data_IF_453029574610
#
_entry.id   IF_453029574610
#
_cell.length_a   1.000
_cell.length_b   1.000
_cell.length_c   1.000
_cell.angle_alpha   90.00
_cell.angle_beta   90.00
_cell.angle_gamma   90.00
#
_symmetry.space_group_name_H-M   'P 1'
#
loop_
_entity.id
_entity.type
_entity.pdbx_description
1 polymer ?
#
# COMPACT_ATOMS: atom_id res chain seq x y z
N UNK A 1 1.34 40.11 -22.48
CA UNK A 1 0.85 38.61 -23.03
C UNK A 1 2.09 37.91 -22.82
N UNK A 2 1.74 36.97 -21.27
CA UNK A 2 3.03 36.64 -20.75
C UNK A 2 2.82 35.06 -21.71
N UNK A 3 4.02 34.93 -22.05
CA UNK A 3 3.81 33.33 -22.23
C UNK A 3 3.92 32.39 -21.36
N UNK A 4 2.95 31.42 -21.88
CA UNK A 4 2.61 30.53 -20.45
C UNK A 4 4.18 29.44 -20.20
N UNK A 5 4.54 29.48 -19.26
CA UNK A 5 5.26 28.73 -18.91
C UNK A 5 5.30 27.36 -19.32
N UNK A 6 6.42 26.56 -19.97
CA UNK A 6 6.51 25.53 -20.74
C UNK A 6 6.44 24.36 -20.04
N UNK A 7 5.48 23.20 -19.66
CA UNK A 7 5.63 22.36 -18.62
C UNK A 7 7.00 21.63 -19.06
N UNK A 8 7.95 21.17 -18.08
CA UNK A 8 8.84 20.15 -19.07
C UNK A 8 9.16 18.88 -18.23
N UNK A 9 8.98 17.53 -18.68
CA UNK A 9 9.09 16.64 -17.49
C UNK A 9 10.84 16.28 -18.18
N UNK A 10 11.33 15.51 -16.40
CA UNK A 10 12.83 15.24 -16.26
C UNK A 10 13.02 13.58 -16.37
N UNK A 11 13.64 13.25 -16.77
CA UNK A 11 13.76 11.37 -16.07
C UNK A 11 15.21 11.18 -16.09
N UNK A 12 15.41 10.17 -15.07
CA UNK A 12 16.74 9.94 -14.60
C UNK A 12 16.35 8.07 -14.32
N UNK A 13 17.41 7.43 -14.35
CA UNK A 13 17.66 6.37 -13.55
C UNK A 13 18.50 5.82 -12.89
N UNK A 14 18.32 4.63 -12.01
CA UNK A 14 19.53 4.00 -11.00
C UNK A 14 19.53 2.30 -11.41
N UNK A 15 20.77 2.16 -11.54
CA UNK A 15 21.33 0.89 -11.47
C UNK A 15 21.57 0.10 -10.20
N UNK A 16 21.03 -0.62 -9.54
CA UNK A 16 21.04 -1.13 -7.85
C UNK A 16 22.10 -2.12 -8.20
N UNK A 17 23.47 -2.46 -7.63
CA UNK A 17 24.59 -3.64 -7.50
C UNK A 17 23.43 -5.08 -7.37
N UNK A 18 23.89 -5.89 -7.79
CA UNK A 18 23.19 -7.28 -7.39
C UNK A 18 23.29 -7.52 -6.14
N UNK A 19 22.30 -8.55 -5.43
CA UNK A 19 22.71 -9.12 -4.11
C UNK A 19 21.94 -7.87 -3.05
N UNK A 20 20.70 -7.09 -3.77
CA UNK A 20 20.01 -6.34 -2.82
C UNK A 20 19.26 -7.15 -2.45
N UNK A 21 18.56 -7.20 -0.93
CA UNK A 21 17.70 -8.34 -0.18
C UNK A 21 16.63 -7.03 0.69
N UNK A 22 16.91 -5.94 0.52
CA UNK A 22 16.23 -5.33 1.40
C UNK A 22 15.85 -3.52 0.86
N UNK A 23 14.72 -3.10 0.79
CA UNK A 23 14.51 -1.80 -0.07
C UNK A 23 13.74 -0.74 1.25
N UNK A 24 14.59 0.38 0.95
CA UNK A 24 13.54 1.47 1.99
C UNK A 24 13.59 2.59 0.98
N UNK A 25 12.59 2.91 1.05
CA UNK A 25 11.99 4.36 0.53
C UNK A 25 11.84 5.36 1.33
N UNK A 26 12.07 6.08 0.78
CA UNK A 26 11.36 7.78 2.13
C UNK A 26 11.00 8.86 1.39
N UNK A 27 10.26 9.19 1.10
CA UNK A 27 9.58 10.32 -0.32
C UNK A 27 8.44 10.89 0.60
N UNK A 28 8.20 12.20 -0.19
CA UNK A 28 6.97 13.14 0.07
C UNK A 28 5.82 13.74 0.18
N UNK A 29 6.15 13.32 -1.65
CA UNK A 29 5.43 13.63 -2.46
C UNK A 29 5.19 12.96 -4.16
N UNK A 30 5.87 11.80 -4.02
CA UNK A 30 6.05 10.95 -5.28
C UNK A 30 5.09 10.09 -5.36
N UNK A 31 4.44 9.61 -6.52
CA UNK A 31 4.29 8.27 -7.01
C UNK A 31 4.90 7.21 -6.88
N UNK A 32 5.20 6.33 -5.92
CA UNK A 32 6.17 5.10 -5.63
C UNK A 32 5.39 3.81 -6.14
N UNK A 33 6.32 3.11 -6.87
CA UNK A 33 5.59 1.99 -6.78
C UNK A 33 7.13 1.22 -7.59
N UNK A 34 6.69 -0.32 -6.33
CA UNK A 34 7.45 -1.04 -7.00
C UNK A 34 6.91 -2.42 -7.52
N UNK A 35 7.09 -2.84 -8.36
CA UNK A 35 7.18 -3.94 -9.15
C UNK A 35 7.88 -4.71 -9.81
N UNK A 36 7.10 -6.23 -9.67
CA UNK A 36 7.88 -7.19 -10.21
C UNK A 36 8.72 -7.34 -11.45
N UNK A 37 9.70 -7.20 -11.72
CA UNK A 37 10.77 -7.79 -13.70
C UNK A 37 11.17 -8.91 -13.34
N UNK A 38 11.24 -8.80 -14.75
CA UNK A 38 12.34 -10.57 -15.27
C UNK A 38 13.74 -9.22 -15.59
N UNK A 39 14.30 -9.36 -14.26
CA UNK A 39 15.63 -9.05 -14.21
C UNK A 39 16.33 -9.19 -13.30
N UNK A 40 17.30 -9.14 -12.96
CA UNK A 40 18.49 -9.37 -11.93
C UNK A 40 19.23 -8.65 -11.15
N UNK A 41 18.93 -7.50 -10.87
CA UNK A 41 18.88 -6.34 -10.08
C UNK A 41 17.91 -5.21 -10.13
N UNK A 42 18.09 -4.45 -9.29
CA UNK A 42 16.44 -3.31 -9.24
C UNK A 42 17.15 -1.89 -9.71
N UNK A 43 16.29 -1.82 -10.48
CA UNK A 43 16.14 -0.90 -11.08
C UNK A 43 15.23 0.79 -11.56
N UNK A 44 15.58 2.01 -10.55
CA UNK A 44 14.80 2.93 -10.60
C UNK A 44 14.65 3.51 -11.77
N UNK A 45 13.62 3.85 -12.33
CA UNK A 45 13.37 4.99 -13.02
C UNK A 45 12.35 6.04 -11.89
N UNK A 46 12.71 6.73 -12.65
CA UNK A 46 11.94 8.70 -11.94
C UNK A 46 11.83 9.47 -12.95
N UNK A 47 10.26 10.13 -12.89
CA UNK A 47 9.84 11.19 -13.35
C UNK A 47 9.79 12.10 -12.72
N UNK A 48 9.88 13.24 -13.15
CA UNK A 48 9.91 14.67 -12.50
C UNK A 48 8.92 15.66 -13.48
N UNK A 49 7.87 16.35 -13.51
CA UNK A 49 7.45 17.59 -14.09
C UNK A 49 6.74 18.61 -13.62
N UNK A 50 7.76 19.70 -14.53
CA UNK A 50 7.73 20.98 -13.89
C UNK A 50 7.64 22.15 -14.30
N UNK A 51 6.95 23.06 -14.57
CA UNK A 51 7.28 24.68 -15.15
C UNK A 51 9.08 25.21 -14.90
N UNK A 52 9.26 24.90 -13.80
CA UNK A 52 10.95 25.23 -13.84
C UNK A 52 12.09 24.26 -14.17
N UNK A 53 13.33 25.13 -14.88
CA UNK A 53 14.22 23.63 -14.97
C UNK A 53 14.40 22.94 -13.55
N UNK A 54 15.09 22.19 -13.64
CA UNK A 54 15.67 21.05 -12.29
C UNK A 54 16.73 20.08 -13.48
N UNK A 55 17.48 20.00 -12.06
CA UNK A 55 18.68 18.61 -12.47
C UNK A 55 18.08 17.63 -11.65
N UNK A 56 17.42 16.72 -12.79
CA UNK A 56 16.59 15.12 -12.40
C UNK A 56 17.76 14.31 -11.74
N UNK A 57 18.94 14.72 -11.99
CA UNK A 57 20.12 13.40 -11.27
C UNK A 57 20.54 13.36 -9.67
N UNK A 58 19.46 15.01 -9.10
CA UNK A 58 19.57 14.99 -8.00
C UNK A 58 18.66 14.83 -7.46
N UNK A 59 17.29 14.56 -7.51
CA UNK A 59 15.83 14.22 -7.01
C UNK A 59 15.89 13.43 -5.64
N UNK A 60 16.82 12.35 -5.90
CA UNK A 60 17.18 10.78 -5.32
C UNK A 60 18.55 11.08 -5.54
N UNK A 61 18.81 10.47 -3.58
CA UNK A 61 19.82 9.71 -3.63
C UNK A 61 19.69 8.18 -3.18
N UNK A 62 20.59 7.63 -3.88
CA UNK A 62 20.58 6.21 -3.74
C UNK A 62 21.39 5.49 -3.05
N UNK A 63 21.65 4.96 -1.84
CA UNK A 63 23.08 4.62 -0.77
C UNK A 63 22.36 3.09 -0.64
N UNK A 64 23.79 1.75 -0.97
CA UNK A 64 23.33 0.83 -0.66
C UNK A 64 24.53 0.18 0.36
N UNK A 65 23.41 -0.31 1.77
CA UNK A 65 24.45 -0.62 3.07
C UNK A 65 24.24 -2.14 2.84
N UNK A 66 25.12 -3.02 2.69
CA UNK A 66 25.26 -4.31 2.62
C UNK A 66 24.15 -4.67 1.36
N UNK A 67 23.27 -5.72 2.14
CA UNK A 67 22.10 -6.02 0.63
C UNK A 67 21.15 -4.75 0.96
N UNK A 68 21.18 -3.70 1.63
CA UNK A 68 19.98 -2.61 1.82
C UNK A 68 20.07 -1.41 0.88
N UNK A 69 19.27 -1.12 -0.17
CA UNK A 69 19.13 0.02 -0.84
C UNK A 69 18.21 0.84 -0.47
N UNK A 70 18.50 2.10 0.38
CA UNK A 70 17.96 3.02 0.38
C UNK A 70 17.65 4.04 -0.39
N UNK A 71 16.71 4.40 -0.70
CA UNK A 71 16.23 5.48 -1.80
C UNK A 71 15.32 7.11 -1.09
N UNK A 72 16.30 7.88 -1.16
CA UNK A 72 15.82 8.83 -0.65
C UNK A 72 15.22 9.95 -1.54
N UNK A 73 14.07 10.88 -1.50
CA UNK A 73 14.16 12.00 -2.05
C UNK A 73 14.59 13.31 -1.37
N UNK A 74 15.53 14.27 -1.92
CA UNK A 74 16.65 14.77 -1.50
C UNK A 74 16.07 16.24 -1.72
N UNK A 75 15.48 16.51 -2.40
CA UNK A 75 15.10 17.62 -3.03
C UNK A 75 13.27 18.29 -3.63
N UNK A 76 12.79 18.78 -2.68
CA UNK A 76 11.74 19.19 -3.65
C UNK A 76 12.82 20.81 -4.44
N UNK A 77 12.04 20.57 -5.81
CA UNK A 77 12.74 21.83 -6.75
C UNK A 77 12.11 22.97 -5.29
N UNK A 78 13.07 23.98 -5.57
CA UNK A 78 12.84 25.42 -4.87
C UNK A 78 11.56 25.79 -5.38
N UNK A 79 10.10 26.02 -4.71
CA UNK A 79 9.00 26.97 -5.25
C UNK A 79 9.48 28.11 -4.31
N UNK A 80 10.29 28.43 -5.09
CA UNK A 80 11.05 30.25 -4.55
C UNK A 80 9.94 31.06 -5.04
N UNK A 81 8.87 31.42 -3.60
CA UNK A 81 8.83 32.79 -4.19
C UNK A 81 7.57 33.81 -5.07
N UNK A 82 6.74 32.14 -5.97
CA UNK A 82 6.27 33.23 -6.74
C UNK A 82 5.02 32.15 -7.20
N UNK A 83 4.12 32.37 -6.22
CA UNK A 83 2.59 32.01 -6.19
C UNK A 83 1.86 32.34 -7.39
N UNK A 84 1.92 31.69 -8.22
CA UNK A 84 1.29 31.29 -9.33
C UNK A 84 0.30 30.09 -9.65
N UNK A 85 -0.85 30.42 -9.91
CA UNK A 85 -1.88 29.70 -9.25
C UNK A 85 -2.54 27.65 -10.21
N UNK A 86 -0.93 27.51 -11.00
CA UNK A 86 -1.14 26.18 -11.79
C UNK A 86 0.17 25.82 -12.20
N UNK A 87 0.73 25.06 -11.18
CA UNK A 87 2.03 24.75 -11.16
C UNK A 87 1.56 23.51 -10.67
N UNK A 88 1.53 22.86 -11.69
CA UNK A 88 1.35 21.09 -12.71
C UNK A 88 2.55 20.30 -11.57
N UNK A 89 2.71 19.73 -10.62
CA UNK A 89 3.95 19.30 -10.39
C UNK A 89 3.46 17.61 -10.08
N UNK A 90 4.35 17.02 -10.79
CA UNK A 90 4.02 15.71 -10.36
C UNK A 90 5.23 14.61 -10.75
N UNK A 91 5.64 13.49 -9.76
CA UNK A 91 6.61 12.62 -9.55
C UNK A 91 6.50 11.35 -9.53
N UNK A 92 6.81 11.12 -10.27
CA UNK A 92 6.60 9.12 -10.09
C UNK A 92 8.34 8.18 -9.85
N UNK A 93 8.36 7.85 -8.79
CA UNK A 93 9.36 6.90 -8.67
C UNK A 93 8.83 4.98 -8.83
N UNK A 94 9.23 4.42 -9.79
CA UNK A 94 9.11 3.04 -10.16
C UNK A 94 10.91 2.75 -10.08
N UNK A 95 10.09 1.49 -8.81
CA UNK A 95 11.67 0.43 -9.01
C UNK A 95 11.02 -0.94 -9.25
N UNK A 96 11.71 -1.50 -10.01
CA UNK A 96 11.66 -3.13 -10.92
C UNK A 96 12.66 -3.55 -10.12
N UNK A 97 11.85 -5.12 -9.36
CA UNK A 97 11.97 -5.34 -8.51
C UNK A 97 12.67 -6.75 -8.81
N UNK A 98 13.92 -7.54 -8.69
CA UNK A 98 13.50 -8.85 -9.37
C UNK A 98 12.45 -10.13 -9.11
N UNK A 99 12.22 -11.06 -9.29
CA UNK A 99 11.13 -11.83 -9.07
C UNK A 99 12.17 -12.95 -8.11
N UNK A 100 12.51 -12.34 -7.14
CA UNK A 100 12.77 -12.64 -5.62
C UNK A 100 12.47 -12.61 -4.65
N UNK A 101 12.32 -12.99 -3.21
CA UNK A 101 11.82 -12.82 -2.35
C UNK A 101 12.86 -12.10 -1.06
N UNK A 102 12.59 -10.45 -1.24
CA UNK A 102 13.39 -9.94 -0.67
C UNK A 102 13.09 -10.17 1.17
N UNK A 103 13.98 -10.08 2.01
CA UNK A 103 13.78 -9.63 3.27
C UNK A 103 12.84 -8.62 3.95
N UNK A 104 13.30 -7.67 3.32
CA UNK A 104 12.27 -6.28 3.40
C UNK A 104 12.46 -5.72 2.61
N UNK A 105 11.03 -4.59 2.81
CA UNK A 105 10.41 -3.90 1.82
C UNK A 105 9.61 -3.05 2.95
N UNK A 106 10.13 -1.55 3.08
CA UNK A 106 9.54 -0.49 3.60
C UNK A 106 9.89 0.90 2.35
N UNK A 107 8.49 1.55 2.94
CA UNK A 107 8.09 2.79 1.71
C UNK A 107 7.47 3.55 2.66
N UNK A 108 7.75 4.45 2.49
CA UNK A 108 6.74 5.70 3.21
C UNK A 108 6.96 7.10 2.42
N UNK A 109 5.95 7.93 2.49
CA UNK A 109 5.60 9.14 1.49
C UNK A 109 4.70 10.05 1.98
N UNK A 110 4.63 11.33 2.30
CA UNK A 110 3.85 12.25 2.63
C UNK A 110 2.03 11.78 2.18
N UNK A 111 2.36 12.46 1.01
CA UNK A 111 1.23 12.67 -0.33
C UNK A 111 0.67 12.33 -1.56
N UNK A 112 1.32 11.15 -1.44
CA UNK A 112 1.01 10.37 -2.97
C UNK A 112 0.90 8.70 -2.73
N UNK A 113 0.45 8.58 -3.72
CA UNK A 113 -0.12 6.85 -4.14
C UNK A 113 1.45 5.85 -3.13
N UNK A 114 1.57 4.51 -2.73
CA UNK A 114 2.56 3.90 -2.98
C UNK A 114 1.56 2.72 -3.79
N UNK A 115 2.18 2.17 -4.51
CA UNK A 115 1.93 0.84 -5.20
C UNK A 115 3.22 -0.65 -5.04
N UNK A 116 2.39 -1.46 -5.13
CA UNK A 116 3.39 -2.83 -4.50
C UNK A 116 2.56 -3.78 -5.76
N UNK A 117 3.22 -4.42 -6.75
CA UNK A 117 2.69 -5.48 -7.36
C UNK A 117 3.41 -6.69 -8.01
N UNK A 118 3.00 -7.54 -7.55
CA UNK A 118 3.86 -8.84 -7.92
C UNK A 118 5.08 -8.99 -7.18
N UNK A 119 5.15 -8.23 -5.82
CA UNK A 119 6.89 -8.28 -5.14
C UNK A 119 6.21 -9.52 -4.17
N UNK A 120 7.20 -10.29 -3.97
CA UNK A 120 7.25 -10.66 -2.80
C UNK A 120 8.52 -10.70 -1.76
N UNK A 121 8.16 -10.74 -0.23
CA UNK A 121 8.86 -10.09 0.84
C UNK A 121 8.95 -10.99 1.94
N UNK A 122 9.79 -11.15 2.82
CA UNK A 122 9.29 -11.87 4.33
C UNK A 122 8.58 -10.68 5.10
N UNK A 123 9.05 -9.42 5.13
CA UNK A 123 8.50 -8.27 5.22
C UNK A 123 8.14 -6.91 4.62
N UNK A 124 6.83 -6.36 4.32
CA UNK A 124 6.62 -5.27 3.51
C UNK A 124 5.54 -4.35 4.69
N UNK A 125 6.40 -3.48 4.65
CA UNK A 125 5.97 -2.12 5.05
C UNK A 125 5.70 -0.57 4.37
N UNK A 126 4.17 -0.34 4.15
CA UNK A 126 3.83 1.03 3.34
C UNK A 126 3.47 1.86 4.32
N UNK A 127 3.95 2.82 4.10
CA UNK A 127 2.99 4.14 4.87
C UNK A 127 2.56 5.53 3.95
N UNK A 128 2.16 6.13 4.47
CA UNK A 128 1.27 7.11 3.65
C UNK A 128 0.92 8.02 4.73
N UNK A 129 0.54 9.31 4.69
CA UNK A 129 -0.21 10.11 5.11
C UNK A 129 -1.55 10.57 4.54
N UNK A 130 -1.48 11.25 3.07
CA UNK A 130 -2.79 11.55 2.37
C UNK A 130 -2.79 10.90 0.82
N UNK A 131 -2.09 9.51 0.67
CA UNK A 131 -2.34 8.45 -0.40
C UNK A 131 -3.07 7.78 -0.56
N UNK A 132 -3.16 6.84 -1.31
CA UNK A 132 -3.96 5.46 -1.80
C UNK A 132 -2.73 4.76 -1.13
N UNK A 133 -2.54 3.50 -0.50
CA UNK A 133 -2.18 2.45 -1.05
C UNK A 133 -2.63 1.01 -1.87
N UNK A 134 -2.11 0.56 -2.64
CA UNK A 134 -2.26 -0.45 -3.46
C UNK A 134 -1.94 -1.42 -3.73
N UNK A 135 -1.58 -2.94 -3.18
CA UNK A 135 -1.29 -4.11 -2.99
C UNK A 135 -1.48 -4.97 -4.21
N UNK A 136 -0.69 -5.74 -5.24
CA UNK A 136 -1.55 -6.60 -6.08
C UNK A 136 -0.80 -7.79 -6.12
N UNK A 137 -0.86 -9.14 -5.65
CA UNK A 137 -0.47 -10.42 -5.95
C UNK A 137 1.17 -10.43 -4.87
N UNK A 138 1.17 -10.08 -3.89
CA UNK A 138 2.08 -10.21 -2.87
C UNK A 138 2.23 -11.00 -2.09
N UNK A 139 3.51 -11.65 -1.81
CA UNK A 139 3.49 -13.36 -1.04
C UNK A 139 4.39 -13.06 -0.06
N UNK A 140 4.28 -13.51 1.11
CA UNK A 140 4.89 -13.24 2.58
C UNK A 140 5.14 -13.39 3.31
N UNK A 141 5.51 -13.36 4.38
CA UNK A 141 5.11 -13.19 5.81
C UNK A 141 4.69 -12.60 6.72
N UNK A 142 4.58 -11.17 6.67
CA UNK A 142 3.74 -10.01 6.93
C UNK A 142 4.03 -8.71 5.84
N UNK A 143 2.58 -8.47 5.38
CA UNK A 143 2.09 -6.82 5.02
C UNK A 143 1.34 -6.14 6.02
N UNK A 144 2.15 -4.85 5.71
CA UNK A 144 1.22 -4.03 6.76
C UNK A 144 0.97 -2.72 5.74
N UNK A 145 -0.05 -1.97 5.69
CA UNK A 145 -0.13 -0.64 5.08
C UNK A 145 -0.69 0.07 6.07
N UNK A 146 -0.51 1.65 6.01
CA UNK A 146 -0.97 2.31 6.84
C UNK A 146 -1.25 4.14 6.15
N UNK A 147 -2.68 4.54 6.08
CA UNK A 147 -2.62 5.77 5.76
C UNK A 147 -3.18 7.14 6.88
N UNK A 148 -3.43 7.89 6.82
CA UNK A 148 -3.88 8.58 7.51
C UNK A 148 -5.43 8.83 6.80
N UNK A 149 -5.36 9.16 5.57
CA UNK A 149 -6.28 9.76 4.95
C UNK A 149 -6.41 9.44 3.33
N UNK A 150 -7.19 8.34 3.10
CA UNK A 150 -6.83 7.54 1.76
C UNK A 150 -7.59 6.28 1.75
N UNK A 151 -7.06 5.77 1.12
CA UNK A 151 -7.54 4.03 0.49
C UNK A 151 -6.43 3.31 0.42
N UNK A 152 -6.68 2.51 0.87
CA UNK A 152 -5.85 0.84 1.08
C UNK A 152 -6.66 0.24 0.45
N UNK A 153 -6.49 -0.80 -1.02
CA UNK A 153 -6.76 -1.68 -1.64
C UNK A 153 -5.62 -2.96 -1.34
N UNK A 154 -5.86 -4.08 -1.13
CA UNK A 154 -4.87 -5.05 -1.47
C UNK A 154 -5.94 -5.86 -2.03
N UNK A 155 -4.72 -6.96 -3.07
CA UNK A 155 -5.71 -8.10 -4.17
C UNK A 155 -5.00 -9.22 -3.94
N UNK A 156 -5.47 -9.97 -4.39
CA UNK A 156 -4.46 -11.17 -4.72
C UNK A 156 -3.09 -11.64 -3.24
N UNK A 157 -3.46 -11.08 -2.10
CA UNK A 157 -2.12 -11.39 -0.61
C UNK A 157 -2.74 -12.78 -0.36
N UNK A 158 -1.01 -13.45 -0.26
CA UNK A 158 -0.77 -14.50 0.16
C UNK A 158 0.61 -14.32 1.52
N UNK A 159 0.35 -14.14 2.83
CA UNK A 159 0.56 -13.90 3.92
C UNK A 159 0.13 -14.44 5.13
N UNK A 160 1.27 -14.50 5.84
CA UNK A 160 0.73 -15.47 7.62
C UNK A 160 0.08 -14.02 8.27
N UNK A 161 0.60 -12.71 8.36
CA UNK A 161 0.22 -11.34 8.74
C UNK A 161 -0.34 -10.64 7.90
N UNK A 162 -1.60 -10.07 7.81
CA UNK A 162 -1.98 -8.89 6.99
C UNK A 162 -2.14 -7.87 7.76
N UNK A 163 -2.14 -7.00 7.82
CA UNK A 163 -2.44 -5.60 8.54
C UNK A 163 -2.76 -4.12 7.54
N UNK A 164 -3.62 -4.01 8.05
CA UNK A 164 -4.54 -2.22 7.11
C UNK A 164 -5.02 -1.68 8.07
N UNK A 165 -4.61 0.08 8.44
CA UNK A 165 -5.09 0.58 9.04
C UNK A 165 -4.87 2.02 8.39
N UNK A 166 -6.56 2.54 8.52
CA UNK A 166 -6.72 4.25 7.92
C UNK A 166 -7.02 5.03 9.21
N UNK A 167 -6.32 5.62 9.76
CA UNK A 167 -6.22 6.38 11.16
C UNK A 167 -7.35 7.36 11.24
N UNK A 168 -8.07 8.14 10.08
CA UNK A 168 -8.70 9.36 9.92
C UNK A 168 -10.12 8.70 9.25
N UNK A 169 -9.74 9.10 7.57
CA UNK A 169 -11.11 9.11 6.73
C UNK A 169 -10.52 8.14 5.59
N UNK A 170 -11.52 6.83 4.91
CA UNK A 170 -11.12 6.44 4.11
C UNK A 170 -11.72 5.22 3.76
N UNK A 171 -11.20 4.09 2.61
CA UNK A 171 -12.49 3.36 2.06
C UNK A 171 -10.88 1.87 2.51
N UNK A 172 -11.48 1.33 2.97
CA UNK A 172 -10.46 -0.36 2.82
C UNK A 172 -11.05 -1.24 2.30
N UNK A 173 -10.48 -1.78 1.03
CA UNK A 173 -10.63 -2.86 0.41
C UNK A 173 -9.65 -4.15 0.35
N UNK A 174 -9.85 -5.42 1.03
CA UNK A 174 -9.27 -6.48 0.94
C UNK A 174 -10.03 -7.54 0.08
N UNK A 175 -9.29 -7.59 -1.38
CA UNK A 175 -9.41 -8.99 -2.02
C UNK A 175 -8.58 -10.08 -2.24
N UNK A 176 -9.51 -11.12 -1.90
CA UNK A 176 -8.59 -12.45 -1.94
C UNK A 176 -7.48 -12.50 -1.38
N UNK A 177 -7.89 -12.61 0.01
CA UNK A 177 -7.23 -12.45 0.65
C UNK A 177 -7.01 -13.66 1.52
N UNK A 178 -5.22 -14.25 1.31
CA UNK A 178 -5.07 -15.59 1.83
C UNK A 178 -3.80 -15.29 2.93
N UNK A 179 -4.98 -15.72 4.60
CA UNK A 179 -3.82 -15.10 5.68
C UNK A 179 -4.53 -15.77 7.04
N UNK A 180 -3.38 -16.08 7.78
CA UNK A 180 -3.50 -16.82 9.27
C UNK A 180 -3.60 -15.59 9.92
N UNK A 181 -3.88 -14.55 10.56
CA UNK A 181 -3.99 -13.48 10.70
C UNK A 181 -4.26 -12.28 9.58
N UNK A 182 -5.53 -11.76 9.17
CA UNK A 182 -6.09 -10.34 8.93
C UNK A 182 -6.17 -9.22 10.05
N UNK A 183 -5.68 -8.17 10.21
CA UNK A 183 -6.13 -7.29 10.90
C UNK A 183 -6.52 -5.79 9.94
N UNK A 184 -7.47 -5.35 10.29
CA UNK A 184 -7.67 -4.09 9.80
C UNK A 184 -8.87 -2.89 10.30
N UNK A 185 -8.39 -1.82 10.59
CA UNK A 185 -8.89 -0.64 11.35
C UNK A 185 -9.13 0.68 10.48
N UNK A 186 -10.29 0.90 10.69
CA UNK A 186 -10.41 2.35 10.08
C UNK A 186 -11.74 3.02 10.79
N UNK A 187 -11.17 4.28 10.65
CA UNK A 187 -11.69 5.39 12.15
C UNK A 187 -12.80 6.06 11.48
N UNK A 188 -13.09 6.31 10.17
CA UNK A 188 -14.16 7.05 9.56
C UNK A 188 -14.23 6.19 7.89
N UNK A 189 -14.81 5.17 7.93
CA UNK A 189 -15.41 4.47 6.55
C UNK A 189 -15.38 3.29 6.49
N UNK A 190 -15.97 2.14 5.34
CA UNK A 190 -16.13 0.85 5.26
C UNK A 190 -15.65 0.31 5.09
N UNK A 191 -15.09 -1.05 5.66
CA UNK A 191 -14.21 -2.59 5.22
C UNK A 191 -15.21 -2.96 4.45
N UNK A 192 -14.80 -3.65 3.43
CA UNK A 192 -15.06 -4.75 2.72
C UNK A 192 -13.60 -5.79 1.90
N UNK A 193 -14.44 -7.20 2.11
CA UNK A 193 -13.21 -7.66 2.04
C UNK A 193 -13.79 -9.30 1.23
N UNK A 194 -13.01 -9.47 0.46
CA UNK A 194 -13.09 -11.81 0.30
C UNK A 194 -11.86 -12.57 1.04
N UNK A 195 -12.05 -13.36 1.23
CA UNK A 195 -10.95 -13.73 2.09
C UNK A 195 -11.23 -15.29 1.63
N UNK A 196 -9.68 -16.03 0.93
CA UNK A 196 -9.87 -17.51 0.37
C UNK A 196 -9.73 -18.19 1.57
N UNK A 197 -10.62 -19.05 1.77
CA UNK A 197 -11.02 -20.19 2.55
C UNK A 197 -12.85 -20.41 2.88
N UNK A 198 -13.00 -21.76 3.51
CA UNK A 198 -14.05 -21.77 4.47
C UNK A 198 -13.95 -20.73 5.90
N UNK A 199 -15.52 -20.46 5.68
CA UNK A 199 -15.47 -19.45 6.80
C UNK A 199 -15.54 -20.19 8.38
N UNK A 200 -15.54 -21.56 8.12
CA UNK A 200 -15.74 -21.91 9.73
C UNK A 200 -14.07 -22.50 10.16
N UNK A 201 -13.41 -22.01 8.88
CA UNK A 201 -11.65 -22.27 9.79
C UNK A 201 -11.49 -21.03 9.57
N UNK A 202 -11.95 -19.54 10.21
CA UNK A 202 -11.82 -18.71 10.39
C UNK A 202 -12.53 -17.90 12.17
N UNK A 203 -11.88 -17.69 12.84
CA UNK A 203 -12.07 -17.06 14.23
C UNK A 203 -12.08 -15.43 13.29
N UNK A 204 -13.63 -15.32 14.13
CA UNK A 204 -13.98 -13.48 13.34
C UNK A 204 -14.57 -12.55 14.76
N UNK A 205 -13.43 -11.36 15.14
CA UNK A 205 -14.16 -10.30 16.07
C UNK A 205 -14.51 -8.75 14.73
N UNK A 206 -15.42 -8.69 14.68
CA UNK A 206 -15.91 -7.83 13.80
C UNK A 206 -16.47 -6.27 14.61
N UNK A 207 -16.38 -5.65 14.33
CA UNK A 207 -16.45 -4.39 14.71
C UNK A 207 -17.19 -3.03 14.18
N UNK A 208 -18.83 -2.67 13.95
CA UNK A 208 -19.02 -1.54 13.24
C UNK A 208 -19.70 -0.57 14.00
N UNK A 209 -18.65 0.10 14.43
CA UNK A 209 -19.76 1.53 15.53
C UNK A 209 -20.54 1.98 14.76
N UNK A 210 -21.87 1.83 14.85
CA UNK A 210 -23.09 2.27 14.52
C UNK A 210 -23.32 2.08 12.83
N UNK A 211 -22.38 1.50 12.33
CA UNK A 211 -22.49 0.56 11.14
C UNK A 211 -23.19 -1.16 10.81
N UNK A 212 -23.07 -1.60 9.95
CA UNK A 212 -23.95 -2.74 9.71
C UNK A 212 -22.67 -4.00 9.36
N UNK A 213 -22.95 -5.26 10.10
CA UNK A 213 -21.76 -6.11 10.11
C UNK A 213 -22.44 -7.09 9.02
N UNK A 214 -21.58 -8.27 8.27
CA UNK A 214 -22.37 -8.63 7.04
C UNK A 214 -20.98 -9.63 6.99
N UNK A 215 -21.15 -11.09 7.01
CA UNK A 215 -20.11 -12.31 7.01
C UNK A 215 -21.28 -13.26 6.14
N UNK A 216 -20.37 -13.77 4.97
CA UNK A 216 -20.72 -14.79 3.79
C UNK A 216 -19.87 -15.79 3.69
N UNK A 217 -20.30 -16.53 3.20
CA UNK A 217 -19.41 -18.01 2.74
C UNK A 217 -20.33 -18.13 1.25
N UNK A 218 -19.20 -17.74 0.17
CA UNK A 218 -19.92 -18.36 -1.50
C UNK A 218 -20.25 -19.79 -1.71
N UNK A 219 -19.61 -20.42 -1.06
CA UNK A 219 -19.36 -22.13 -1.10
C UNK A 219 -20.99 -22.59 0.15
N UNK A 220 -21.39 -21.65 1.06
CA UNK A 220 -21.76 -22.33 1.88
C UNK A 220 -22.91 -21.56 2.39
N UNK A 221 -23.89 -21.35 1.67
CA UNK A 221 -25.50 -20.28 1.65
C UNK A 221 -26.15 -20.25 3.09
N UNK A 222 -25.80 -20.80 3.89
CA UNK A 222 -26.19 -21.24 5.53
C UNK A 222 -25.36 -20.21 6.40
N UNK A 223 -24.25 -19.91 5.91
CA UNK A 223 -22.95 -19.43 6.88
C UNK A 223 -23.60 -17.87 6.41
N UNK A 224 -23.99 -17.50 7.29
CA UNK A 224 -24.40 -15.96 6.43
C UNK A 224 -24.54 -15.04 8.06
N UNK A 225 -23.88 -14.13 8.71
CA UNK A 225 -23.84 -13.82 10.18
C UNK A 225 -24.01 -12.47 9.58
N UNK A 226 -24.90 -11.88 10.51
CA UNK A 226 -25.47 -10.35 10.17
C UNK A 226 -25.38 -9.46 11.85
N UNK A 227 -24.76 -8.66 12.11
CA UNK A 227 -24.84 -8.19 13.41
C UNK A 227 -25.10 -6.02 12.96
N UNK A 228 -25.04 -5.79 14.09
CA UNK A 228 -24.94 -4.40 14.42
C UNK A 228 -23.82 -4.02 15.41
N UNK A 229 -22.73 -3.22 14.90
CA UNK A 229 -21.72 -2.64 16.04
C UNK A 229 -20.66 -3.61 16.58
N UNK A 230 -21.28 -4.88 16.95
CA UNK A 230 -19.84 -6.09 17.06
C UNK A 230 -20.44 -7.58 16.17
N UNK A 231 -19.88 -8.67 16.26
CA UNK A 231 -19.67 -9.13 15.76
C UNK A 231 -18.82 -10.45 16.14
N UNK A 232 -18.82 -11.59 17.14
CA UNK A 232 -17.74 -12.21 17.46
C UNK A 232 -18.05 -14.02 17.56
N UNK A 233 -17.30 -14.47 16.50
CA UNK A 233 -17.38 -15.99 16.41
C UNK A 233 -16.16 -16.85 16.12
N UNK A 234 -16.83 -18.25 16.60
CA UNK A 234 -15.59 -19.33 16.19
C UNK A 234 -13.99 -18.67 16.92
N UNK A 235 -14.40 -18.32 18.15
CA UNK A 235 -12.98 -17.70 18.78
C UNK A 235 -11.49 -18.54 18.73
N UNK A 236 -11.79 -20.07 18.79
CA UNK A 236 -10.84 -20.68 18.50
C UNK A 236 -10.35 -21.63 17.48
N UNK A 237 -10.95 -20.91 16.47
CA UNK A 237 -10.56 -21.36 15.03
C UNK A 237 -9.06 -21.19 14.09
N UNK A 238 -8.01 -21.45 14.31
CA UNK A 238 -6.67 -21.66 13.60
C UNK A 238 -6.69 -20.04 13.30
N UNK A 239 -7.56 -19.74 12.15
CA UNK A 239 -7.25 -18.07 11.57
C UNK A 239 -8.02 -17.15 12.47
N UNK A 240 -7.48 -15.87 11.85
CA UNK A 240 -7.94 -14.68 12.85
C UNK A 240 -8.53 -13.65 11.71
N UNK A 241 -9.88 -13.21 11.92
CA UNK A 241 -10.11 -12.11 11.05
C UNK A 241 -10.61 -11.02 12.01
N UNK A 242 -9.66 -9.96 12.28
CA UNK A 242 -10.25 -8.96 13.39
C UNK A 242 -10.36 -7.32 12.61
N UNK A 243 -11.73 -7.02 11.76
CA UNK A 243 -11.62 -5.77 11.13
C UNK A 243 -12.72 -4.99 12.04
N UNK A 244 -12.04 -3.83 12.08
CA UNK A 244 -13.06 -2.93 13.20
C UNK A 244 -13.20 -1.65 11.91
N UNK A 245 -14.21 -1.15 12.37
CA UNK A 245 -14.37 0.50 11.71
C UNK A 245 -15.18 1.23 13.19
N UNK A 246 -14.74 2.56 13.24
CA UNK A 246 -15.74 3.25 14.32
C UNK A 246 -17.26 4.18 13.47
N UNK A 247 -16.66 4.17 12.49
CA UNK A 247 -17.99 4.52 11.07
C UNK A 247 -18.37 4.04 10.21
N UNK A 248 -19.07 3.09 10.30
CA UNK A 248 -18.76 2.66 8.58
C UNK A 248 -19.52 1.40 9.13
N UNK A 249 -19.73 0.56 7.35
CA UNK A 249 -20.07 -1.07 7.61
C UNK A 249 -18.77 -1.86 7.56
N UNK A 250 -19.23 -3.19 7.91
CA UNK A 250 -17.98 -4.09 7.71
C UNK A 250 -18.47 -5.40 6.73
N UNK A 251 -17.95 -5.62 5.69
CA UNK A 251 -18.97 -6.94 4.88
C UNK A 251 -17.66 -7.25 4.30
N UNK A 252 -17.56 -9.00 4.60
CA UNK A 252 -16.63 -9.88 4.05
C UNK A 252 -17.35 -10.89 3.68
N UNK A 253 -16.73 -11.48 2.44
CA UNK A 253 -16.91 -13.00 2.00
C UNK A 253 -15.93 -14.02 1.97
N UNK A 254 -16.38 -14.91 2.18
CA UNK A 254 -15.27 -16.15 2.32
C UNK A 254 -15.90 -16.95 0.97
N UNK A 255 -14.49 -16.84 0.09
CA UNK A 255 -13.93 -17.31 -0.98
C UNK A 255 -13.30 -18.20 -1.41
N UNK A 256 -13.70 -19.14 -2.22
CA UNK A 256 -12.48 -20.43 -2.61
C UNK A 256 -11.33 -19.99 -3.52
#
# INVERSE_FOLDING_TARGET
>A
CGAAASVATYSASYDAPAGINAIVVQDNSAAVILQAADIDHIRADYTYTSSYAFESSKLYDFTVAGSTLTVTKTREPNASLIIQSEDTRSCTLTLQVPRQTLANITVSTTNDSITLAGVSAQTASLTTDNGRIEVSNFNGSTLSGTTRNGKITMSGVTSQNVAATIQNSGTLKLENISANVCNAKVQNGSITGSVIGSGSSYGFELAAGGGKIRVSDASDKNFLFSGKDALQQNADAPNKLNLATKNGDVEVEFVR
#
